data_IF_506851550874
#
_entry.id   IF_506851550874
#
_cell.length_a   1.000
_cell.length_b   1.000
_cell.length_c   1.000
_cell.angle_alpha   90.00
_cell.angle_beta   90.00
_cell.angle_gamma   90.00
#
_symmetry.space_group_name_H-M   'P 1'
#
loop_
_entity.id
_entity.type
_entity.pdbx_description
1 polymer ?
#
# COMPACT_ATOMS: atom_id res chain seq x y z
N UNK A 1 -3.58 -5.12 -7.43
CA UNK A 1 -2.33 -4.21 -8.34
C UNK A 1 -1.55 -3.36 -6.85
N UNK A 2 -2.53 -2.43 -5.88
CA UNK A 2 -1.66 -2.41 -4.64
C UNK A 2 -0.62 -2.97 -3.55
N UNK A 3 -0.07 -4.60 -4.27
CA UNK A 3 0.25 -5.16 -3.48
C UNK A 3 2.20 -4.75 -3.78
N UNK A 4 2.02 -4.43 -4.90
CA UNK A 4 3.89 -3.90 -4.96
C UNK A 4 4.04 -2.96 -4.49
N UNK A 5 3.20 -1.96 -4.30
CA UNK A 5 3.58 -0.60 -3.39
C UNK A 5 4.03 -1.37 -2.44
N UNK A 6 3.20 -1.79 -1.31
CA UNK A 6 3.01 -2.24 -0.29
C UNK A 6 3.93 -3.33 0.33
N UNK A 7 4.45 -4.80 -0.72
CA UNK A 7 5.17 -5.62 -0.54
C UNK A 7 6.61 -5.29 -0.19
N UNK A 8 6.76 -4.11 -0.41
CA UNK A 8 8.13 -3.52 -0.37
C UNK A 8 8.37 -3.71 1.51
N UNK A 9 8.60 -4.18 1.79
CA UNK A 9 9.54 -4.52 2.87
C UNK A 9 10.91 -4.02 2.90
N UNK A 10 10.98 -3.11 3.80
CA UNK A 10 12.19 -2.59 3.41
C UNK A 10 13.47 -3.22 4.00
N UNK A 11 13.08 -4.71 4.64
CA UNK A 11 14.36 -5.56 4.85
C UNK A 11 14.66 -6.49 3.92
N UNK A 12 13.53 -6.69 2.54
CA UNK A 12 13.93 -7.27 1.49
C UNK A 12 14.63 -6.59 0.37
N UNK A 13 15.72 -7.40 -0.07
CA UNK A 13 16.24 -6.84 -1.42
C UNK A 13 15.18 -6.76 -2.61
N UNK A 14 15.53 -6.30 -3.60
CA UNK A 14 14.65 -6.49 -5.00
C UNK A 14 14.43 -7.68 -5.70
N UNK A 15 15.34 -8.74 -5.31
CA UNK A 15 15.28 -10.24 -5.56
C UNK A 15 14.25 -10.52 -4.71
N UNK A 16 14.53 -10.43 -3.49
CA UNK A 16 12.88 -11.30 -2.42
C UNK A 16 11.99 -10.66 -2.57
N UNK A 17 11.72 -9.57 -3.07
CA UNK A 17 10.05 -8.63 -2.87
C UNK A 17 9.97 -9.53 -4.32
N UNK A 18 10.41 -9.76 -5.53
CA UNK A 18 10.05 -10.45 -6.86
C UNK A 18 9.48 -11.65 -6.25
N UNK A 19 10.10 -12.49 -5.69
CA UNK A 19 10.20 -14.05 -5.34
C UNK A 19 8.91 -13.97 -4.48
N UNK A 20 8.85 -13.04 -3.64
CA UNK A 20 7.17 -13.10 -2.48
C UNK A 20 6.29 -12.52 -3.28
N UNK A 21 6.27 -11.72 -4.25
CA UNK A 21 5.28 -10.90 -5.11
C UNK A 21 4.93 -12.94 -5.68
N UNK A 22 5.50 -13.01 -6.52
CA UNK A 22 5.06 -14.49 -7.67
C UNK A 22 4.67 -15.57 -6.79
N UNK A 23 5.27 -15.69 -5.26
CA UNK A 23 4.64 -16.68 -4.10
C UNK A 23 3.38 -16.29 -3.91
N UNK A 24 3.27 -14.99 -3.57
CA UNK A 24 1.50 -14.60 -3.11
C UNK A 24 0.95 -14.59 -3.79
N UNK A 25 1.28 -14.65 -5.22
CA UNK A 25 -0.04 -14.29 -6.60
C UNK A 25 -0.05 -16.04 -6.82
N UNK A 26 0.53 -16.75 -6.71
CA UNK A 26 0.34 -18.28 -6.43
C UNK A 26 -0.47 -18.77 -5.43
N UNK A 27 -0.24 -18.01 -4.59
CA UNK A 27 -1.07 -18.55 -2.77
C UNK A 27 -2.57 -18.70 -3.25
N UNK A 28 -2.69 -16.79 -3.73
CA UNK A 28 -3.71 -16.52 -3.82
C UNK A 28 -4.71 -17.38 -4.96
N UNK A 29 -4.00 -17.20 -6.09
CA UNK A 29 -4.80 -17.81 -7.08
C UNK A 29 -5.30 -19.48 -6.52
N UNK A 30 -4.58 -20.19 -5.75
CA UNK A 30 -4.93 -21.91 -5.17
C UNK A 30 -6.05 -21.56 -4.06
N UNK A 31 -6.37 -19.99 -4.10
CA UNK A 31 -7.52 -20.01 -2.71
C UNK A 31 -8.45 -19.25 -3.50
N UNK A 32 -8.95 -19.29 -4.73
CA UNK A 32 -9.79 -18.63 -5.56
C UNK A 32 -9.92 -16.96 -4.94
N UNK A 33 -8.88 -16.17 -4.79
CA UNK A 33 -8.84 -15.38 -4.48
C UNK A 33 -8.74 -14.17 -5.66
N UNK A 34 -9.72 -13.60 -5.69
CA UNK A 34 -9.39 -12.95 -7.23
C UNK A 34 -8.36 -11.43 -7.26
N UNK A 35 -7.44 -11.64 -7.45
CA UNK A 35 -6.15 -10.81 -6.90
C UNK A 35 -5.94 -9.23 -7.65
N UNK A 36 -6.97 -9.47 -8.12
CA UNK A 36 -7.45 -8.07 -8.72
C UNK A 36 -8.09 -6.89 -8.09
N UNK A 37 -8.96 -7.67 -7.17
CA UNK A 37 -9.42 -6.62 -6.36
C UNK A 37 -9.62 -6.64 -5.08
N UNK A 38 -8.39 -7.77 -4.56
CA UNK A 38 -8.48 -7.82 -2.90
C UNK A 38 -7.04 -7.74 -2.35
N UNK A 39 -6.58 -6.53 -1.78
CA UNK A 39 -5.54 -6.39 -0.84
C UNK A 39 -5.32 -7.92 0.02
N UNK A 40 -4.46 -8.54 0.29
CA UNK A 40 -4.00 -9.46 0.68
C UNK A 40 -3.51 -9.12 2.13
N UNK A 41 -3.07 -8.25 2.24
CA UNK A 41 -2.81 -7.70 3.65
C UNK A 41 -4.33 -7.38 4.22
N UNK A 42 -5.26 -7.09 3.76
CA UNK A 42 -7.00 -6.86 3.74
C UNK A 42 -7.08 -8.30 4.55
N UNK A 43 -7.02 -9.22 3.51
CA UNK A 43 -8.06 -10.18 3.50
C UNK A 43 -7.87 -10.97 4.50
N UNK A 44 -6.20 -10.82 5.02
CA UNK A 44 -6.05 -11.25 6.60
C UNK A 44 -6.79 -10.31 7.69
N UNK A 45 -7.05 -9.76 7.80
CA UNK A 45 -7.97 -8.78 8.61
C UNK A 45 -9.10 -9.56 9.46
N UNK A 46 -9.45 -10.50 9.24
CA UNK A 46 -10.36 -11.22 9.36
C UNK A 46 -10.48 -12.51 10.47
N UNK A 47 -9.08 -13.25 10.29
CA UNK A 47 -8.18 -14.18 10.97
C UNK A 47 -7.59 -13.43 12.34
N UNK A 48 -7.54 -12.03 12.19
CA UNK A 48 -7.28 -10.72 13.43
C UNK A 48 -8.16 -10.66 14.98
N UNK A 49 -7.49 -10.56 15.85
CA UNK A 49 -7.96 -9.53 16.43
C UNK A 49 -8.07 -8.27 16.54
N UNK A 50 -9.66 -7.86 16.76
CA UNK A 50 -9.05 -6.45 16.71
C UNK A 50 -7.79 -5.41 16.86
N UNK A 51 -7.28 -5.35 18.40
CA UNK A 51 -5.89 -5.15 18.59
C UNK A 51 -4.78 -5.22 17.82
N UNK A 52 -4.72 -6.53 16.95
CA UNK A 52 -3.65 -6.94 16.45
C UNK A 52 -3.58 -6.37 14.60
N UNK A 53 -5.14 -5.95 14.43
CA UNK A 53 -5.65 -5.21 12.84
C UNK A 53 -5.22 -3.92 13.24
N UNK A 54 -5.59 -3.78 14.33
CA UNK A 54 -4.76 -2.23 14.44
C UNK A 54 -3.58 -1.82 14.36
N UNK A 55 -2.87 -2.88 15.33
CA UNK A 55 -0.97 -2.87 15.00
C UNK A 55 -0.86 -2.78 13.62
N UNK A 56 -0.80 -3.74 12.74
CA UNK A 56 -0.63 -3.95 11.41
C UNK A 56 -1.23 -2.75 10.66
N UNK A 57 -2.63 -1.94 10.46
CA UNK A 57 -3.13 -0.92 9.93
C UNK A 57 -2.00 0.54 10.70
N UNK A 58 -1.57 0.79 12.06
CA UNK A 58 -0.77 1.76 11.76
C UNK A 58 0.79 2.05 11.30
N UNK A 59 1.42 0.17 11.26
CA UNK A 59 2.88 -0.44 10.35
C UNK A 59 2.40 0.41 8.69
N UNK A 60 1.33 -0.08 8.45
CA UNK A 60 0.54 0.19 6.82
C UNK A 60 0.30 1.58 7.18
N UNK A 61 -0.25 2.14 7.87
CA UNK A 61 -0.37 4.03 7.42
C UNK A 61 1.08 4.82 7.78
N UNK A 62 2.30 4.02 8.11
CA UNK A 62 3.45 4.83 8.43
C UNK A 62 4.52 4.73 7.05
N UNK A 63 3.96 3.31 6.57
CA UNK A 63 4.39 3.15 5.34
C UNK A 63 3.83 3.74 3.74
N UNK A 64 2.29 4.03 3.79
CA UNK A 64 1.82 5.01 3.07
C UNK A 64 2.37 6.20 3.31
N UNK A 65 2.39 6.67 4.37
CA UNK A 65 2.69 7.83 4.82
C UNK A 65 3.91 8.74 4.25
N UNK A 66 5.18 7.84 4.84
CA UNK A 66 6.71 7.85 3.67
C UNK A 66 6.45 7.98 2.26
N UNK A 67 5.89 6.73 1.97
CA UNK A 67 5.47 6.84 0.34
C UNK A 67 5.29 8.11 -0.15
N UNK A 68 4.22 8.55 0.47
CA UNK A 68 3.91 10.05 0.25
C UNK A 68 4.79 11.43 0.59
N UNK A 69 5.04 11.11 1.53
CA UNK A 69 6.56 12.16 1.50
C UNK A 69 7.67 12.00 0.75
N UNK A 70 8.35 10.89 0.06
CA UNK A 70 8.74 10.41 -1.08
C UNK A 70 8.22 11.03 -2.21
N UNK A 71 6.68 11.04 -2.63
CA UNK A 71 6.29 11.20 -4.15
C UNK A 71 6.41 12.60 -3.89
N UNK A 72 6.53 13.60 -3.08
CA UNK A 72 6.34 14.92 -2.82
C UNK A 72 7.71 15.37 -3.01
N UNK A 73 8.62 14.53 -2.44
CA UNK A 73 10.15 15.38 -2.11
C UNK A 73 11.01 15.20 -3.15
N UNK A 74 10.82 14.12 -3.86
CA UNK A 74 11.50 13.56 -5.63
C UNK A 74 11.47 14.95 -6.29
N UNK A 75 11.51 15.98 -6.23
CA UNK A 75 12.27 16.93 -7.38
C UNK A 75 13.46 17.31 -7.31
N UNK A 76 14.51 16.79 -8.09
CA UNK A 76 15.79 17.74 -8.35
C UNK A 76 15.52 18.05 -9.64
N UNK A 77 15.83 19.61 -10.36
CA UNK A 77 15.41 19.85 -11.49
C UNK A 77 16.04 19.00 -12.75
N UNK A 78 15.63 18.07 -13.19
CA UNK A 78 15.75 17.00 -14.32
C UNK A 78 15.92 17.95 -15.80
N UNK A 79 16.52 18.41 -16.11
CA UNK A 79 16.42 18.90 -17.64
C UNK A 79 15.95 17.45 -18.93
N UNK A 80 14.47 17.79 -18.82
CA UNK A 80 13.66 16.79 -19.33
C UNK A 80 13.06 17.72 -20.68
N UNK A 81 12.46 16.60 -21.64
CA UNK A 81 11.37 17.22 -22.61
C UNK A 81 10.04 16.99 -21.98
N UNK A 82 9.23 18.66 -22.48
CA UNK A 82 8.34 19.10 -21.75
C UNK A 82 7.20 18.02 -21.86
N UNK A 83 7.47 17.16 -22.73
CA UNK A 83 5.94 16.07 -22.84
C UNK A 83 6.52 14.82 -21.84
N UNK A 84 7.99 14.73 -21.63
CA UNK A 84 7.79 13.41 -20.48
C UNK A 84 7.28 13.76 -18.88
N UNK A 85 8.05 15.61 -18.66
CA UNK A 85 7.80 15.91 -17.96
C UNK A 85 6.46 16.52 -17.26
N UNK A 86 5.39 16.59 -18.06
CA UNK A 86 4.00 16.72 -17.77
C UNK A 86 3.35 15.16 -17.75
N UNK A 87 3.63 13.83 -18.35
CA UNK A 87 3.39 12.69 -18.37
C UNK A 87 3.80 12.54 -16.97
N UNK A 88 4.60 12.55 -16.34
CA UNK A 88 5.30 11.82 -14.67
C UNK A 88 4.48 13.16 -14.41
N UNK A 89 3.93 14.18 -14.33
CA UNK A 89 3.31 14.70 -13.23
C UNK A 89 1.73 14.17 -13.09
N UNK A 90 1.45 13.90 -14.07
CA UNK A 90 -0.23 13.30 -14.01
C UNK A 90 0.45 11.85 -13.46
N UNK A 91 1.06 10.88 -13.40
CA UNK A 91 1.44 9.51 -13.00
C UNK A 91 1.85 10.00 -11.52
N UNK A 92 2.22 10.94 -11.54
CA UNK A 92 2.70 11.38 -9.32
C UNK A 92 1.55 11.63 -8.83
N UNK A 93 0.72 12.56 -9.68
CA UNK A 93 -0.69 13.29 -8.72
C UNK A 93 -1.70 11.79 -8.79
N UNK A 94 -1.84 11.15 -9.98
CA UNK A 94 -2.70 9.53 -9.65
C UNK A 94 -1.78 8.93 -8.36
N UNK A 95 -1.09 8.78 -8.46
CA UNK A 95 0.08 8.05 -6.85
C UNK A 95 -0.13 8.88 -5.57
N UNK A 96 -0.34 10.26 -5.54
CA UNK A 96 -0.26 11.10 -4.30
C UNK A 96 -2.21 10.96 -4.14
N UNK A 97 -2.69 10.64 -5.10
CA UNK A 97 -4.41 10.81 -4.81
C UNK A 97 -4.60 9.56 -4.19
N UNK A 98 -3.86 8.75 -4.93
CA UNK A 98 -3.99 7.40 -4.24
C UNK A 98 -3.61 7.08 -2.86
N UNK A 99 -2.56 7.39 -2.19
CA UNK A 99 -1.63 7.47 -1.28
C UNK A 99 -2.71 7.94 -0.13
N UNK A 100 -3.37 9.53 -0.66
CA UNK A 100 -3.89 10.02 0.44
C UNK A 100 -5.41 9.29 0.69
N UNK A 101 -6.31 8.80 -0.35
CA UNK A 101 -7.38 7.64 -0.44
C UNK A 101 -6.63 6.77 0.30
N UNK A 102 -5.59 6.16 0.76
CA UNK A 102 -5.25 4.86 1.27
C UNK A 102 -5.23 5.30 2.90
N UNK A 103 -4.46 6.66 3.37
CA UNK A 103 -4.29 7.09 4.52
C UNK A 103 -6.02 7.42 5.33
N UNK A 104 -6.72 7.71 4.50
CA UNK A 104 -8.29 8.34 4.95
C UNK A 104 -8.79 7.06 5.19
N UNK A 105 -8.38 6.04 4.48
CA UNK A 105 -9.57 4.73 4.66
C UNK A 105 -8.96 4.28 5.68
N UNK A 106 -7.36 3.88 6.09
CA UNK A 106 -6.70 3.29 7.42
C UNK A 106 -7.02 4.24 8.43
N UNK A 107 -7.46 5.31 8.55
CA UNK A 107 -7.70 6.05 9.97
C UNK A 107 -9.37 5.55 10.11
N UNK A 108 -10.55 5.94 8.76
CA UNK A 108 -11.26 5.31 9.00
C UNK A 108 -11.61 3.87 9.84
N UNK A 109 -10.92 2.88 9.34
CA UNK A 109 -11.33 1.65 9.55
C UNK A 109 -10.59 1.57 11.13
N UNK A 110 -9.29 2.08 11.32
CA UNK A 110 -9.01 1.80 12.75
C UNK A 110 -10.16 2.25 13.75
N UNK A 111 -10.31 3.73 13.39
CA UNK A 111 -11.65 4.32 14.28
C UNK A 111 -12.54 2.97 14.05
N UNK A 112 -13.28 2.18 13.56
CA UNK A 112 -14.17 0.87 13.42
C UNK A 112 -13.77 -0.11 14.02
N UNK A 113 -12.59 -0.73 14.36
CA UNK A 113 -11.75 -1.62 14.83
C UNK A 113 -11.99 -1.38 16.62
N UNK A 114 -11.63 0.03 16.40
CA UNK A 114 -11.92 0.51 18.26
C UNK A 114 -13.01 0.38 19.06
N UNK A 115 -13.70 0.72 18.12
CA UNK A 115 -15.23 0.99 18.23
C UNK A 115 -16.06 -0.71 18.33
N UNK A 116 -15.81 -1.39 18.05
CA UNK A 116 -15.79 -2.94 17.92
C UNK A 116 -14.75 -3.52 19.40
N UNK A 117 -13.93 -3.14 19.77
CA UNK A 117 -13.32 -3.76 20.77
C UNK A 117 -13.45 -3.03 22.07
N UNK A 118 -14.76 -2.05 22.01
CA UNK A 118 -15.28 -1.71 23.12
C UNK A 118 -16.62 -2.02 23.61
N UNK A 119 -17.22 -2.63 22.77
CA UNK A 119 -18.52 -3.60 22.54
C UNK A 119 -18.35 -5.04 23.19
#
# INVERSE_FOLDING_TARGET
MWQTICISLPSLTREQQCVLDQQLRLAMHNYDLETDTIDVGLFFLRYMRPDEAVLILEERRALVQRNLERVLDEYGIRKEDAYAGAVRQIIREHIRLILQAELEWIASTMRHLHELSAA
#
